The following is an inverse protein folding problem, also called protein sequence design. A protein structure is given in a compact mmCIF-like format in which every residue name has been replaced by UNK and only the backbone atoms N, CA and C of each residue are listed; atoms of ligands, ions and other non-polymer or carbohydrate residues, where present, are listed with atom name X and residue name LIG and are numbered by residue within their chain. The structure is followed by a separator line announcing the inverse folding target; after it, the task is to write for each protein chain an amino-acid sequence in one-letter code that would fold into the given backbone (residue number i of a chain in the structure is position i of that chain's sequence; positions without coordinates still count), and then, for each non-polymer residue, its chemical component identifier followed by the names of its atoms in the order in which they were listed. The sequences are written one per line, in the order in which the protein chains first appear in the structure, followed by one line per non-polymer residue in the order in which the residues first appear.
data_IF_208289550294
#
_entry.id   IF_208289550294
#
_cell.length_a   1.000
_cell.length_b   1.000
_cell.length_c   1.000
_cell.angle_alpha   90.00
_cell.angle_beta   90.00
_cell.angle_gamma   90.00
#
_symmetry.space_group_name_H-M   'P 1'
#
loop_
_entity.id
_entity.type
_entity.pdbx_description
1 polymer ?
#
# COMPACT_ATOMS: atom_id res chain seq x y z
N UNK A 1 -26.79 -1.53 20.97
CA UNK A 1 -25.37 -2.24 20.34
C UNK A 1 -25.35 -0.62 19.55
N UNK A 2 -24.02 -0.21 19.30
CA UNK A 2 -23.60 0.78 18.55
C UNK A 2 -23.13 0.76 17.11
N UNK A 3 -24.13 0.34 16.22
CA UNK A 3 -23.95 0.26 14.96
C UNK A 3 -23.07 1.31 14.22
N UNK A 4 -22.57 1.25 13.49
CA UNK A 4 -21.97 2.31 12.83
C UNK A 4 -21.08 3.27 13.31
N UNK A 5 -20.75 2.68 15.05
CA UNK A 5 -19.51 3.39 15.84
C UNK A 5 -18.03 3.58 15.22
N UNK A 6 -17.66 2.28 14.47
CA UNK A 6 -16.49 1.84 14.11
C UNK A 6 -16.27 1.71 12.36
N UNK A 7 -15.51 2.54 11.37
CA UNK A 7 -15.34 2.05 10.24
C UNK A 7 -15.03 0.28 10.42
N UNK A 8 -15.50 -0.55 8.94
CA UNK A 8 -15.42 -1.78 8.71
C UNK A 8 -14.34 -1.64 7.53
N UNK A 9 -13.28 -2.24 6.99
CA UNK A 9 -12.37 -2.14 6.00
C UNK A 9 -12.39 -3.77 5.17
N UNK A 10 -12.58 -4.07 4.39
CA UNK A 10 -12.14 -5.37 3.73
C UNK A 10 -10.99 -5.48 2.58
N UNK A 11 -10.69 -6.40 2.91
CA UNK A 11 -9.23 -6.52 2.00
C UNK A 11 -9.34 -6.51 0.17
N UNK A 12 -8.86 -5.63 0.31
CA UNK A 12 -8.93 -5.28 -1.55
C UNK A 12 -8.11 -6.37 -2.34
N UNK A 13 -8.64 -7.11 -3.39
CA UNK A 13 -7.94 -7.81 -4.10
C UNK A 13 -6.92 -6.72 -5.15
N UNK A 14 -5.85 -6.29 -5.23
CA UNK A 14 -5.02 -5.19 -6.38
C UNK A 14 -5.19 -5.69 -7.78
N UNK A 15 -4.97 -6.93 -7.72
CA UNK A 15 -4.67 -7.36 -9.03
C UNK A 15 -6.04 -7.60 -9.64
N UNK A 16 -6.97 -7.93 -9.53
CA UNK A 16 -8.16 -7.14 -9.41
C UNK A 16 -8.27 -5.90 -10.56
N UNK A 17 -7.74 -4.88 -9.35
CA UNK A 17 -8.32 -3.79 -9.24
C UNK A 17 -7.27 -2.79 -10.49
N UNK A 18 -5.97 -3.69 -10.49
CA UNK A 18 -5.06 -3.31 -11.61
C UNK A 18 -5.39 -3.29 -13.00
N UNK A 19 -6.02 -4.74 -13.24
CA UNK A 19 -6.88 -5.06 -14.55
C UNK A 19 -7.93 -4.25 -14.51
N UNK A 20 -8.65 -3.43 -13.75
CA UNK A 20 -9.57 -3.23 -14.12
C UNK A 20 -9.15 -1.77 -14.66
N UNK A 21 -8.45 -1.56 -13.93
CA UNK A 21 -7.91 0.57 -13.85
C UNK A 21 -7.12 0.41 -15.22
N UNK A 22 -6.24 -0.91 -15.58
CA UNK A 22 -5.41 -1.15 -16.97
C UNK A 22 -6.98 -0.39 -18.26
N UNK A 23 -7.60 -1.41 -18.18
CA UNK A 23 -8.51 -1.92 -19.20
C UNK A 23 -9.52 -0.50 -19.10
N UNK A 24 -10.03 -0.14 -18.66
CA UNK A 24 -10.54 1.39 -18.17
C UNK A 24 -9.84 2.66 -18.89
N UNK A 25 -9.08 2.74 -18.08
CA UNK A 25 -7.79 3.56 -18.63
C UNK A 25 -6.73 3.71 -19.75
N UNK A 26 -6.06 2.61 -19.90
CA UNK A 26 -5.51 2.43 -20.89
C UNK A 26 -3.72 3.00 -19.85
N UNK A 27 -3.37 3.38 -19.23
CA UNK A 27 -2.29 3.58 -18.76
C UNK A 27 -1.61 2.22 -17.85
N UNK A 28 -0.11 2.24 -18.16
CA UNK A 28 0.94 1.17 -18.02
C UNK A 28 0.40 1.20 -16.00
N UNK A 29 0.13 0.62 -15.59
CA UNK A 29 -0.04 0.20 -14.02
C UNK A 29 0.44 -1.11 -13.28
N UNK A 30 0.99 -0.95 -12.12
CA UNK A 30 1.19 -2.17 -11.28
C UNK A 30 1.14 -2.45 -9.86
N UNK A 31 1.10 -3.51 -9.46
CA UNK A 31 0.87 -3.23 -8.00
C UNK A 31 2.56 -3.94 -7.40
N UNK A 32 2.23 -3.09 -6.24
CA UNK A 32 3.97 -3.21 -5.45
C UNK A 32 3.26 -3.46 -3.81
N UNK A 33 4.63 -4.32 -3.41
CA UNK A 33 4.73 -4.24 -2.15
C UNK A 33 4.79 -2.64 -1.13
N UNK A 34 3.93 -2.97 0.16
CA UNK A 34 4.10 -1.36 0.91
C UNK A 34 5.89 -0.91 1.27
N UNK A 35 6.55 -2.31 1.22
CA UNK A 35 7.83 -1.91 1.74
C UNK A 35 8.69 -1.89 0.11
N UNK A 36 8.32 -1.93 -1.23
CA UNK A 36 8.91 -1.80 -2.24
C UNK A 36 8.85 -0.12 -2.59
N UNK A 37 7.66 0.17 -2.06
CA UNK A 37 6.61 1.37 -2.41
C UNK A 37 7.92 2.52 -1.78
N UNK A 38 8.31 1.98 -0.18
CA UNK A 38 8.66 3.02 0.43
C UNK A 38 10.35 3.11 -0.10
N UNK A 39 11.06 1.75 -0.38
CA UNK A 39 12.34 1.75 -0.59
C UNK A 39 12.94 2.50 -1.55
N UNK A 40 11.87 2.40 -2.51
CA UNK A 40 12.19 3.42 -4.07
C UNK A 40 11.23 4.97 -4.20
N UNK A 41 10.47 5.19 -2.69
CA UNK A 41 9.83 6.58 -2.96
C UNK A 41 9.64 7.82 -1.67
N UNK A 42 10.41 6.96 -0.82
CA UNK A 42 10.63 7.89 0.68
C UNK A 42 12.31 7.78 0.99
N UNK A 43 12.36 8.50 1.68
CA UNK A 43 13.76 8.90 2.37
C UNK A 43 13.47 7.52 3.44
N UNK A 44 14.22 6.86 3.69
CA UNK A 44 14.28 5.54 4.43
C UNK A 44 14.56 6.18 5.88
N UNK A 45 15.50 6.83 5.77
CA UNK A 45 16.78 7.04 6.80
C UNK A 45 15.61 7.53 8.02
N UNK A 46 14.65 8.99 7.11
CA UNK A 46 13.48 9.48 8.20
C UNK A 46 12.48 8.86 8.43
N UNK A 47 12.46 7.40 7.79
CA UNK A 47 11.56 6.89 8.60
C UNK A 47 11.70 5.43 9.66
N UNK A 48 13.34 5.82 10.35
CA UNK A 48 13.39 5.31 11.16
C UNK A 48 13.06 6.21 12.64
N UNK A 49 13.06 4.77 13.45
CA UNK A 49 12.42 5.86 14.70
C UNK A 49 13.43 5.41 15.48
N UNK A 50 13.63 6.06 17.10
CA UNK A 50 14.86 6.48 17.99
C UNK A 50 15.40 4.95 18.41
N UNK A 51 14.60 3.87 18.23
CA UNK A 51 15.21 2.48 18.50
C UNK A 51 15.90 2.18 17.72
N UNK A 52 16.00 2.58 16.20
CA UNK A 52 16.41 1.90 14.95
C UNK A 52 16.23 1.01 14.30
N UNK A 53 14.15 0.58 14.74
CA UNK A 53 13.35 -0.07 14.29
C UNK A 53 12.83 0.82 13.16
N UNK A 54 12.30 0.21 11.94
CA UNK A 54 12.07 1.20 11.05
C UNK A 54 9.87 0.66 10.50
N UNK A 55 9.33 1.08 11.00
CA UNK A 55 7.59 0.52 11.34
C UNK A 55 7.29 0.36 10.11
N UNK A 56 7.34 1.46 9.01
CA UNK A 56 6.89 1.37 7.72
C UNK A 56 7.59 0.21 7.00
N UNK A 57 8.56 -0.13 6.97
CA UNK A 57 9.20 -1.07 6.59
C UNK A 57 8.62 -2.48 7.00
N UNK A 58 8.30 -3.00 8.23
CA UNK A 58 8.06 -3.78 8.84
C UNK A 58 7.13 -4.32 9.39
N UNK A 59 6.00 -3.40 9.79
CA UNK A 59 4.62 -3.24 10.18
C UNK A 59 3.56 -4.12 8.89
N UNK A 60 3.52 -3.17 7.58
CA UNK A 60 2.80 -2.99 6.43
C UNK A 60 2.98 -4.34 5.68
N UNK A 61 3.64 -5.40 5.89
CA UNK A 61 4.27 -6.66 4.83
C UNK A 61 3.45 -6.84 4.02
N UNK A 62 1.59 -7.27 4.93
CA UNK A 62 0.26 -7.26 3.90
C UNK A 62 0.31 -6.17 3.18
N UNK A 63 0.63 -4.79 3.34
CA UNK A 63 -0.10 -3.96 2.38
C UNK A 63 0.50 -3.77 1.10
N UNK A 64 -0.65 -3.66 -0.10
CA UNK A 64 -0.12 -3.25 -1.43
C UNK A 64 -0.44 -2.29 -1.91
N UNK A 65 0.38 -1.65 -2.90
CA UNK A 65 0.07 0.00 -3.37
C UNK A 65 -0.36 -0.45 -5.41
N UNK A 66 -1.15 -0.03 -5.69
CA UNK A 66 -1.28 0.45 -6.86
C UNK A 66 -0.78 1.88 -7.61
N UNK A 67 0.38 1.86 -8.65
CA UNK A 67 0.90 2.74 -9.05
C UNK A 67 0.84 2.84 -10.56
N UNK A 68 0.58 4.12 -10.93
CA UNK A 68 0.65 4.29 -12.70
C UNK A 68 2.45 4.72 -13.00
N UNK A 69 2.64 3.95 -13.95
CA UNK A 69 4.44 4.37 -14.45
C UNK A 69 4.04 5.09 -15.40
#
# INVERSE_FOLDING_TARGET
VHQGYFDILFPTDFRVTEAMYRAITGKLSRVMSHGDFLRRWSYVEDTETRSGDNPLLSYYKNASVLVTV
#
